data_IF_005455372902
#
_entry.id   IF_005455372902
#
_cell.length_a   1.000
_cell.length_b   1.000
_cell.length_c   1.000
_cell.angle_alpha   90.00
_cell.angle_beta   90.00
_cell.angle_gamma   90.00
#
_symmetry.space_group_name_H-M   'P 1'
#
loop_
_entity.id
_entity.type
_entity.pdbx_description
1 polymer ?
#
# COMPACT_ATOMS: atom_id res chain seq x y z
N UNK A 1 -7.82 23.51 -5.39
CA UNK A 1 -7.18 22.56 -5.64
C UNK A 1 -7.03 21.49 -5.54
N UNK A 2 -7.43 21.33 -3.24
CA UNK A 2 -6.91 20.90 -3.05
C UNK A 2 -7.18 19.32 -2.88
N UNK A 3 -8.75 18.80 -3.73
CA UNK A 3 -9.27 17.49 -4.09
C UNK A 3 -8.23 16.61 -4.90
N UNK A 4 -7.39 17.60 -6.06
CA UNK A 4 -6.54 16.74 -6.68
C UNK A 4 -5.39 16.10 -5.36
N UNK A 5 -5.00 17.41 -4.97
CA UNK A 5 -3.70 16.72 -3.95
C UNK A 5 -4.13 15.55 -3.32
N UNK A 6 -5.30 15.81 -2.38
CA UNK A 6 -5.85 14.64 -1.61
C UNK A 6 -6.27 13.23 -2.50
N UNK A 7 -6.65 13.55 -3.55
CA UNK A 7 -6.72 11.70 -4.34
C UNK A 7 -5.40 11.27 -4.22
N UNK A 8 -4.42 12.30 -4.42
CA UNK A 8 -3.11 11.87 -4.90
C UNK A 8 -2.54 11.00 -3.56
N UNK A 9 -2.82 11.40 -2.48
CA UNK A 9 -2.49 11.01 -1.22
C UNK A 9 -2.95 10.08 -0.88
N UNK A 10 -3.92 9.91 -1.14
CA UNK A 10 -4.59 8.18 -0.52
C UNK A 10 -4.60 7.79 -1.88
N UNK A 11 -4.42 7.67 -2.85
CA UNK A 11 -3.79 6.67 -3.74
C UNK A 11 -2.54 6.40 -3.30
N UNK A 12 -1.81 6.80 -3.13
CA UNK A 12 -0.34 6.52 -2.35
C UNK A 12 -0.26 5.81 -1.76
N UNK A 13 -1.16 6.46 -0.15
CA UNK A 13 -1.29 5.24 1.00
C UNK A 13 -2.26 4.02 0.88
N UNK A 14 -2.85 3.71 -0.69
CA UNK A 14 -3.33 2.46 -0.86
C UNK A 14 -2.37 2.06 -1.45
N UNK A 15 -1.75 2.51 -2.37
CA UNK A 15 -0.41 1.32 -2.79
C UNK A 15 0.96 0.70 -1.66
N UNK A 16 1.17 2.14 -0.94
CA UNK A 16 1.72 1.71 0.05
C UNK A 16 1.12 -0.02 1.22
N UNK A 17 0.17 0.81 1.24
CA UNK A 17 -0.63 -0.83 2.26
C UNK A 17 -0.71 -1.96 1.34
N UNK A 18 -1.21 -1.45 0.05
CA UNK A 18 -0.74 -2.94 -0.82
C UNK A 18 0.39 -3.50 -0.50
N UNK A 19 1.49 -2.96 -0.95
CA UNK A 19 2.50 -3.21 -0.85
C UNK A 19 2.84 -3.76 0.43
N UNK A 20 2.61 -3.23 1.53
CA UNK A 20 3.18 -3.68 3.19
C UNK A 20 2.51 -5.07 3.22
N UNK A 21 1.55 -5.32 2.59
CA UNK A 21 0.32 -6.48 2.76
C UNK A 21 0.85 -7.40 2.11
N UNK A 22 1.01 -7.39 1.07
CA UNK A 22 2.05 -8.22 -0.31
C UNK A 22 3.07 -8.95 0.63
N UNK A 23 4.29 -7.84 0.74
CA UNK A 23 5.32 -8.24 1.36
C UNK A 23 5.05 -9.51 2.74
N UNK A 24 4.19 -8.79 3.53
CA UNK A 24 4.23 -9.23 4.99
C UNK A 24 3.57 -11.09 4.44
N UNK A 25 2.38 -10.91 3.68
CA UNK A 25 1.56 -12.20 3.13
C UNK A 25 2.91 -12.84 2.81
N UNK A 26 3.71 -12.60 1.94
CA UNK A 26 4.47 -13.33 1.45
C UNK A 26 5.36 -13.98 2.63
N UNK A 27 5.98 -13.25 3.26
CA UNK A 27 6.99 -13.42 4.38
C UNK A 27 6.66 -14.52 5.14
N UNK A 28 5.26 -14.22 5.60
CA UNK A 28 5.18 -15.42 6.60
C UNK A 28 4.18 -16.40 6.02
N UNK A 29 4.05 -16.45 4.82
CA UNK A 29 3.59 -17.82 3.62
C UNK A 29 4.96 -18.30 3.35
N UNK A 30 6.21 -17.38 3.39
CA UNK A 30 7.24 -18.29 3.04
C UNK A 30 7.69 -19.46 3.94
N UNK A 31 7.63 -20.21 3.72
CA UNK A 31 8.06 -21.45 4.90
C UNK A 31 8.99 -21.83 4.51
N UNK A 32 9.84 -21.72 3.60
CA UNK A 32 11.28 -22.68 3.54
C UNK A 32 11.89 -23.64 4.32
#
# INVERSE_FOLDING_TARGET
MEIFYTSLLVLVALLITWFAFYVVYRLVHEDK
#
